data_IF_811357561798
#
_entry.id   IF_811357561798
#
_cell.length_a   1.000
_cell.length_b   1.000
_cell.length_c   1.000
_cell.angle_alpha   90.00
_cell.angle_beta   90.00
_cell.angle_gamma   90.00
#
_symmetry.space_group_name_H-M   'P 1'
#
loop_
_entity.id
_entity.type
_entity.pdbx_description
1 polymer ?
#
# COMPACT_ATOMS: atom_id res chain seq x y z
N UNK A 1 -0.48 -7.50 7.09
CA UNK A 1 -1.61 -8.74 7.45
C UNK A 1 -2.42 -8.89 5.69
N UNK A 2 -2.26 -7.61 5.13
CA UNK A 2 -3.09 -7.78 3.53
C UNK A 2 -2.12 -8.54 2.21
N UNK A 3 -0.55 -8.45 2.57
CA UNK A 3 0.16 -9.81 1.91
C UNK A 3 0.57 -10.88 2.36
N UNK A 4 0.18 -11.50 3.61
CA UNK A 4 0.99 -12.17 4.78
C UNK A 4 2.67 -12.90 4.00
N UNK A 5 2.08 -13.70 3.17
CA UNK A 5 3.44 -14.43 2.36
C UNK A 5 4.52 -13.34 1.45
N UNK A 6 3.64 -12.50 0.31
CA UNK A 6 4.73 -11.89 -0.48
C UNK A 6 5.47 -10.86 0.72
N UNK A 7 4.91 -10.43 1.70
CA UNK A 7 5.64 -9.43 2.09
C UNK A 7 6.66 -9.71 3.14
N UNK A 8 6.20 -10.79 3.82
CA UNK A 8 7.09 -12.22 4.39
C UNK A 8 8.25 -12.49 3.33
N UNK A 9 8.34 -12.33 2.19
CA UNK A 9 9.24 -13.03 1.25
C UNK A 9 9.95 -11.69 0.86
N UNK A 10 9.41 -10.67 0.66
CA UNK A 10 10.29 -9.22 0.66
C UNK A 10 11.38 -8.83 1.52
N UNK A 11 11.36 -9.59 2.58
CA UNK A 11 12.24 -9.17 4.13
C UNK A 11 12.92 -10.39 3.54
N UNK A 12 12.03 -11.50 3.76
CA UNK A 12 13.14 -12.74 4.03
C UNK A 12 14.40 -13.13 2.57
N UNK A 13 14.05 -12.61 1.62
CA UNK A 13 14.60 -12.86 0.20
C UNK A 13 16.05 -12.09 0.72
N UNK A 14 16.47 -10.63 0.55
CA UNK A 14 17.38 -9.89 1.04
C UNK A 14 18.19 -10.29 2.08
N UNK A 15 17.26 -10.23 3.35
CA UNK A 15 18.11 -10.65 4.52
C UNK A 15 18.35 -12.35 4.66
N UNK A 16 17.97 -12.94 4.44
CA UNK A 16 18.22 -14.54 4.25
C UNK A 16 19.88 -14.56 3.14
N UNK A 17 19.39 -13.88 2.14
CA UNK A 17 20.60 -13.69 0.92
C UNK A 17 22.20 -12.84 1.46
N UNK A 18 22.28 -12.28 2.71
CA UNK A 18 23.19 -11.50 2.76
C UNK A 18 23.64 -12.42 4.36
N UNK A 19 22.88 -13.09 4.59
CA UNK A 19 23.70 -14.25 5.67
C UNK A 19 22.97 -14.07 6.33
N UNK A 20 22.41 -13.12 6.88
CA UNK A 20 21.82 -12.72 8.45
C UNK A 20 20.98 -13.77 8.68
N UNK A 21 20.76 -14.13 10.45
CA UNK A 21 19.19 -14.76 11.20
C UNK A 21 18.39 -13.69 11.11
N UNK A 22 17.09 -14.09 10.87
CA UNK A 22 15.45 -13.61 11.29
C UNK A 22 14.79 -14.08 11.46
N UNK A 23 14.38 -13.16 12.58
CA UNK A 23 12.69 -13.43 13.39
C UNK A 23 11.77 -12.50 13.24
N UNK A 24 11.15 -13.47 12.02
CA UNK A 24 9.68 -13.10 11.71
C UNK A 24 8.49 -13.06 12.57
N UNK A 25 7.84 -11.92 12.64
CA UNK A 25 6.92 -11.67 13.45
C UNK A 25 6.09 -11.48 12.85
N UNK A 26 4.86 -12.18 12.38
CA UNK A 26 3.55 -11.53 11.33
C UNK A 26 2.39 -11.10 12.04
N UNK A 27 1.89 -10.53 11.36
CA UNK A 27 0.38 -9.94 11.66
C UNK A 27 -0.25 -10.78 12.99
N UNK A 28 -1.05 -10.97 14.27
CA UNK A 28 -1.75 -12.09 14.32
C UNK A 28 -3.23 -11.36 13.57
N UNK A 29 -3.55 -10.94 12.56
CA UNK A 29 -4.71 -11.37 11.81
C UNK A 29 -4.28 -12.08 10.57
N UNK A 30 -2.96 -12.36 10.52
CA UNK A 30 -2.77 -13.23 8.96
C UNK A 30 -1.52 -14.34 9.50
N UNK A 31 -1.20 -15.22 10.78
CA UNK A 31 -0.10 -15.61 11.01
C UNK A 31 0.15 -16.71 10.45
N UNK A 32 -0.94 -17.53 9.85
CA UNK A 32 -0.73 -19.13 9.25
C UNK A 32 0.41 -19.42 8.56
N UNK A 33 0.75 -18.37 7.18
CA UNK A 33 1.32 -18.72 6.17
C UNK A 33 2.89 -18.62 6.48
N UNK A 34 3.12 -17.34 7.28
CA UNK A 34 4.31 -17.54 7.80
C UNK A 34 5.13 -18.73 8.78
N UNK A 35 4.07 -19.18 9.52
CA UNK A 35 4.37 -20.31 10.66
C UNK A 35 4.64 -21.61 9.50
N UNK A 36 3.97 -21.73 8.25
CA UNK A 36 3.95 -22.68 7.66
C UNK A 36 5.60 -22.51 6.69
N UNK A 37 5.74 -21.57 6.64
CA UNK A 37 7.44 -21.37 5.64
C UNK A 37 8.45 -21.77 6.56
N UNK A 38 8.47 -21.39 7.59
CA UNK A 38 9.50 -21.79 8.84
C UNK A 38 9.81 -23.12 8.30
N UNK A 39 9.01 -23.99 8.03
CA UNK A 39 8.72 -25.64 8.04
C UNK A 39 9.62 -25.83 6.51
N UNK A 40 9.24 -25.04 5.71
CA UNK A 40 9.40 -24.69 4.10
C UNK A 40 11.26 -24.56 4.21
N UNK A 41 10.98 -23.45 4.92
CA UNK A 41 12.73 -22.89 4.44
C UNK A 41 13.52 -24.03 5.66
N UNK A 42 13.30 -25.29 6.84
CA UNK A 42 14.21 -26.09 7.00
C UNK A 42 14.26 -27.10 5.68
N UNK A 43 12.96 -27.63 5.47
CA UNK A 43 12.85 -28.46 4.22
C UNK A 43 14.15 -27.95 2.81
N UNK A 44 13.83 -26.82 2.99
CA UNK A 44 14.69 -26.41 1.50
C UNK A 44 16.42 -26.56 2.26
N UNK A 45 16.77 -26.62 3.63
CA UNK A 45 18.41 -26.29 4.05
C UNK A 45 18.52 -25.73 4.62
N UNK A 46 17.79 -24.39 5.08
CA UNK A 46 18.13 -23.45 5.89
C UNK A 46 18.43 -23.86 7.18
N UNK A 47 19.39 -23.68 7.88
CA UNK A 47 20.01 -24.08 9.12
C UNK A 47 19.21 -23.21 10.48
N UNK A 48 19.01 -24.34 11.69
CA UNK A 48 18.47 -24.03 12.76
C UNK A 48 18.51 -23.14 13.20
N UNK A 49 17.61 -22.08 13.63
CA UNK A 49 17.59 -21.33 14.55
C UNK A 49 18.08 -19.44 12.88
N UNK A 50 18.45 -19.76 12.04
CA UNK A 50 18.46 -19.00 10.79
C UNK A 50 16.97 -18.12 10.55
N UNK A 51 16.45 -18.86 10.65
CA UNK A 51 14.62 -18.19 10.44
C UNK A 51 13.74 -18.36 11.80
N UNK A 52 13.65 -17.90 12.47
CA UNK A 52 12.39 -18.28 13.71
C UNK A 52 11.37 -17.26 12.89
N UNK A 53 10.05 -17.90 14.16
CA UNK A 53 9.12 -17.36 13.25
C UNK A 53 8.38 -17.33 14.45
N UNK A 54 7.42 -15.69 15.29
CA UNK A 54 6.84 -15.95 16.47
C UNK A 54 5.94 -15.07 16.15
N UNK A 55 4.78 -15.91 16.18
CA UNK A 55 3.18 -15.01 15.87
C UNK A 55 2.95 -14.50 17.72
N UNK A 56 1.92 -13.49 17.47
CA UNK A 56 1.15 -12.97 18.71
C UNK A 56 1.50 -11.09 18.23
N UNK A 57 0.51 -10.96 19.32
CA UNK A 57 0.04 -9.11 19.25
C UNK A 57 1.64 -8.22 19.17
N UNK A 58 1.54 -7.28 18.06
CA UNK A 58 2.53 -6.16 18.12
C UNK A 58 2.66 -5.85 19.16
N UNK A 59 1.98 -5.28 20.46
CA UNK A 59 2.42 -4.37 21.43
C UNK A 59 2.74 -5.60 22.28
N UNK A 60 2.55 -6.89 22.43
CA UNK A 60 3.54 -7.96 23.19
C UNK A 60 5.00 -7.83 22.34
N UNK A 61 5.06 -9.37 21.74
CA UNK A 61 6.09 -9.34 20.80
C UNK A 61 6.87 -9.11 19.80
N UNK A 62 6.27 -7.90 19.40
CA UNK A 62 6.53 -6.99 18.31
C UNK A 62 7.08 -5.95 19.29
N UNK A 63 6.95 -5.68 20.28
CA UNK A 63 7.36 -4.54 21.29
C UNK A 63 8.54 -4.74 21.41
N UNK A 64 8.56 -6.21 21.80
CA UNK A 64 9.96 -6.65 22.74
C UNK A 64 10.94 -7.29 21.66
N UNK A 65 10.86 -7.48 20.07
CA UNK A 65 11.58 -7.35 19.18
C UNK A 65 12.50 -5.71 18.86
N UNK A 66 11.23 -4.85 18.84
CA UNK A 66 11.59 -3.31 18.67
C UNK A 66 12.78 -3.16 19.78
N UNK A 67 12.87 -3.64 20.69
CA UNK A 67 13.54 -2.67 22.38
C UNK A 67 14.51 -3.91 22.64
N UNK A 68 14.53 -5.26 22.10
CA UNK A 68 15.77 -6.29 21.90
C UNK A 68 17.23 -5.08 21.99
N UNK A 69 18.20 -5.48 22.88
CA UNK A 69 19.06 -4.73 22.72
C UNK A 69 20.26 -5.53 21.93
N UNK A 70 19.63 -6.82 21.45
CA UNK A 70 20.81 -7.75 20.73
C UNK A 70 20.34 -7.99 19.28
N UNK A 71 19.01 -6.97 18.78
CA UNK A 71 18.79 -6.92 17.49
C UNK A 71 19.20 -5.68 16.74
N UNK A 72 20.10 -6.41 15.68
CA UNK A 72 20.70 -5.27 14.89
C UNK A 72 20.13 -4.06 14.25
N UNK A 73 18.60 -4.97 13.46
CA UNK A 73 18.15 -3.83 12.00
C UNK A 73 16.67 -4.46 12.63
N UNK A 74 15.52 -3.50 12.43
CA UNK A 74 14.42 -3.68 12.42
C UNK A 74 13.83 -3.16 11.07
N UNK A 75 12.97 -3.93 10.24
CA UNK A 75 12.61 -3.70 8.99
C UNK A 75 11.18 -4.48 9.63
N UNK A 76 10.08 -3.26 8.82
CA UNK A 76 8.48 -2.85 9.17
C UNK A 76 7.62 -2.69 8.11
N UNK A 77 6.77 -3.15 7.89
CA UNK A 77 5.43 -2.71 6.90
C UNK A 77 4.21 -2.99 7.43
N UNK A 78 3.46 -2.09 7.65
CA UNK A 78 2.45 -1.17 8.00
C UNK A 78 1.97 0.25 8.06
N UNK A 79 1.01 0.71 9.69
CA UNK A 79 0.94 1.90 9.38
C UNK A 79 2.11 2.48 10.02
N UNK A 80 1.78 3.72 9.71
CA UNK A 80 2.31 5.31 9.75
C UNK A 80 2.68 5.26 11.90
N UNK A 81 1.06 5.02 12.22
CA UNK A 81 1.20 5.27 13.73
C UNK A 81 2.24 4.43 14.26
N UNK A 82 2.27 2.75 13.64
CA UNK A 82 2.99 1.99 14.34
C UNK A 82 4.59 2.29 14.27
N UNK A 83 5.11 2.68 12.27
CA UNK A 83 6.00 3.05 12.25
C UNK A 83 6.78 3.63 12.93
N UNK A 84 6.44 4.99 12.83
CA UNK A 84 6.78 6.07 13.91
C UNK A 84 7.19 5.41 15.33
N UNK A 85 6.30 4.86 16.46
CA UNK A 85 6.54 4.05 17.49
C UNK A 85 7.69 3.12 17.63
N UNK A 86 8.73 2.37 16.35
CA UNK A 86 9.11 1.89 16.41
C UNK A 86 10.78 2.43 16.00
N UNK A 87 10.43 3.46 15.48
CA UNK A 87 11.90 4.44 15.62
C UNK A 87 11.94 4.92 17.05
N UNK A 88 11.29 5.01 17.82
CA UNK A 88 11.04 5.43 19.66
C UNK A 88 11.80 4.39 19.61
N UNK A 89 11.42 3.20 19.83
CA UNK A 89 11.72 1.94 20.63
C UNK A 89 13.34 1.70 20.08
N UNK A 90 13.50 1.92 18.87
CA UNK A 90 15.05 1.91 18.76
C UNK A 90 16.27 2.76 18.92
N UNK A 91 15.64 4.04 19.49
CA UNK A 91 15.97 5.07 20.11
C UNK A 91 16.29 5.15 22.02
N UNK A 92 15.08 4.31 22.37
CA UNK A 92 14.41 3.71 23.75
C UNK A 92 15.55 2.54 23.76
N UNK A 93 16.81 2.33 23.26
CA UNK A 93 17.40 0.13 23.05
C UNK A 93 18.66 0.56 22.58
N UNK A 94 19.21 -0.08 21.72
CA UNK A 94 20.34 0.38 20.89
C UNK A 94 20.85 0.91 20.15
N UNK A 95 19.40 1.78 19.47
CA UNK A 95 20.08 2.56 17.88
C UNK A 95 20.01 1.80 16.94
N UNK A 96 19.64 0.33 16.63
CA UNK A 96 19.49 -0.22 15.75
C UNK A 96 19.00 0.36 14.58
N UNK A 97 19.36 0.06 13.48
CA UNK A 97 18.57 0.19 12.18
C UNK A 97 17.30 0.24 12.13
N UNK A 98 16.42 1.06 11.80
CA UNK A 98 14.88 1.11 11.40
C UNK A 98 14.28 1.15 9.81
N UNK A 99 14.00 0.45 9.32
CA UNK A 99 13.32 0.31 7.85
C UNK A 99 12.20 0.04 8.01
N UNK A 100 11.40 1.24 7.23
CA UNK A 100 9.87 1.83 7.01
C UNK A 100 9.32 1.53 5.57
N UNK A 101 8.05 0.61 5.91
CA UNK A 101 7.36 0.59 4.46
C UNK A 101 6.01 1.15 4.97
N UNK A 102 5.35 2.65 5.42
CA UNK A 102 4.21 2.99 5.94
C UNK A 102 3.12 3.16 5.17
N UNK A 103 1.97 3.87 5.17
CA UNK A 103 0.80 3.97 4.99
C UNK A 103 0.94 4.47 3.41
N UNK A 104 -0.10 4.89 2.85
CA UNK A 104 -0.10 5.60 1.52
C UNK A 104 -1.41 6.41 1.42
N UNK A 105 -1.27 7.44 0.41
CA UNK A 105 -2.44 7.91 -0.35
C UNK A 105 -2.44 8.23 -1.41
N UNK A 106 -2.33 7.38 -2.70
CA UNK A 106 -1.50 7.35 -3.63
C UNK A 106 -2.91 8.27 -5.07
N UNK A 107 -1.94 9.05 -5.48
CA UNK A 107 -3.03 9.72 -6.56
C UNK A 107 -2.42 9.13 -7.71
N UNK A 108 -3.78 8.92 -8.64
CA UNK A 108 -4.03 8.64 -10.07
C UNK A 108 -4.44 9.40 -10.50
N UNK A 109 -3.84 9.94 -11.53
CA UNK A 109 -3.93 11.20 -12.34
C UNK A 109 -4.32 10.52 -13.68
N UNK A 110 -5.35 11.52 -14.21
CA UNK A 110 -5.70 11.60 -15.84
C UNK A 110 -6.14 12.75 -16.21
N UNK A 111 -4.74 12.84 -17.38
CA UNK A 111 -5.19 13.87 -18.09
C UNK A 111 -6.42 13.77 -19.03
N UNK A 112 -6.66 14.69 -19.86
CA UNK A 112 -8.10 14.65 -20.92
C UNK A 112 -7.13 14.02 -22.42
N UNK A 113 -5.72 14.06 -22.47
CA UNK A 113 -4.92 13.43 -23.76
C UNK A 113 -4.11 12.20 -23.07
N UNK A 114 -4.67 11.26 -21.81
CA UNK A 114 -5.08 9.93 -21.70
C UNK A 114 -4.53 9.26 -23.07
N UNK A 115 -3.96 8.24 -23.32
CA UNK A 115 -3.85 7.72 -24.69
C UNK A 115 -5.05 6.59 -24.95
N UNK A 116 -5.75 6.27 -23.74
CA UNK A 116 -6.95 5.48 -23.69
C UNK A 116 -7.54 5.25 -22.53
N UNK A 117 -8.63 6.26 -22.46
CA UNK A 117 -10.10 6.19 -21.10
C UNK A 117 -10.33 4.98 -20.69
N UNK A 118 -10.84 4.08 -21.52
CA UNK A 118 -11.05 3.00 -21.44
C UNK A 118 -10.24 2.28 -20.52
N UNK A 119 -9.33 1.89 -20.97
CA UNK A 119 -7.78 1.34 -20.04
C UNK A 119 -7.62 1.86 -18.91
N UNK A 120 -7.33 3.49 -19.15
CA UNK A 120 -7.35 4.09 -17.53
C UNK A 120 -8.32 3.79 -16.45
N UNK A 121 -9.85 4.16 -16.84
CA UNK A 121 -10.91 3.64 -15.94
C UNK A 121 -10.70 2.29 -15.27
N UNK A 122 -10.47 1.36 -16.50
CA UNK A 122 -10.50 -0.26 -16.16
C UNK A 122 -9.21 -0.53 -14.55
N UNK A 123 -8.14 0.38 -15.01
CA UNK A 123 -6.92 0.76 -14.33
C UNK A 123 -7.36 1.44 -12.81
N UNK A 124 -7.93 2.46 -13.33
CA UNK A 124 -8.29 2.90 -11.82
C UNK A 124 -9.43 2.36 -11.07
N UNK A 125 -9.97 1.54 -11.48
CA UNK A 125 -11.26 0.73 -11.02
C UNK A 125 -10.32 -0.77 -10.12
N UNK A 126 -9.72 -1.43 -11.02
CA UNK A 126 -8.56 -2.17 -10.22
C UNK A 126 -7.85 -1.16 -9.35
N UNK A 127 -7.19 -0.48 -9.53
CA UNK A 127 -6.84 0.43 -8.04
C UNK A 127 -6.83 0.29 -6.85
N UNK A 128 -8.42 0.03 -7.04
CA UNK A 128 -9.14 0.82 -5.35
C UNK A 128 -9.37 -0.82 -5.10
N UNK A 129 -9.81 -1.82 -5.69
CA UNK A 129 -10.59 -2.83 -5.83
C UNK A 129 -9.95 -4.03 -5.68
N UNK A 130 -8.73 -4.08 -6.21
CA UNK A 130 -8.41 -5.17 -5.58
C UNK A 130 -7.63 -4.98 -4.16
N UNK A 131 -7.41 -6.56 -3.98
CA UNK A 131 -7.40 -6.79 -2.56
C UNK A 131 -7.98 -6.05 -1.17
N UNK A 132 -9.70 -5.83 -1.97
CA UNK A 132 -10.55 -4.81 -1.19
C UNK A 132 -9.87 -3.83 -0.92
N UNK A 133 -8.64 -3.03 -1.77
CA UNK A 133 -8.17 -1.33 -1.41
C UNK A 133 -7.53 -1.73 -0.09
N UNK A 134 -7.15 -3.37 0.50
CA UNK A 134 -6.30 -2.85 1.69
C UNK A 134 -5.03 -3.33 1.08
N UNK A 135 -4.28 -2.45 0.10
CA UNK A 135 -3.48 -2.18 -0.96
C UNK A 135 -2.57 -1.06 -0.28
N UNK A 136 -1.42 -1.10 0.31
CA UNK A 136 -0.75 0.27 0.59
C UNK A 136 -0.43 1.15 -0.71
N UNK A 137 -0.38 1.17 -1.69
CA UNK A 137 -0.57 1.51 -2.66
C UNK A 137 -1.57 2.01 -3.66
N UNK A 138 -2.99 1.55 -2.68
CA UNK A 138 -4.26 1.56 -3.68
C UNK A 138 -4.50 3.07 -4.54
N UNK A 139 -4.91 2.91 -5.50
CA UNK A 139 -5.23 4.48 -6.00
C UNK A 139 -6.87 5.03 -5.78
N UNK A 140 -6.12 5.50 -4.16
CA UNK A 140 -7.41 5.62 -3.31
C UNK A 140 -7.60 7.07 -3.53
N UNK A 141 -7.06 7.94 -4.28
CA UNK A 141 -7.58 9.45 -4.89
C UNK A 141 -7.23 9.52 -6.09
N UNK A 142 -8.71 9.99 -7.27
CA UNK A 142 -8.57 9.66 -8.36
C UNK A 142 -8.72 10.97 -8.87
N UNK A 143 -7.33 11.57 -9.56
CA UNK A 143 -7.67 13.30 -10.23
C UNK A 143 -7.87 13.05 -11.25
N UNK A 144 -8.70 13.75 -11.55
CA UNK A 144 -8.76 14.08 -13.25
C UNK A 144 -9.28 14.89 -13.72
N UNK A 145 -8.73 15.51 -14.92
CA UNK A 145 -9.09 16.47 -15.65
C UNK A 145 -10.52 17.01 -15.85
N UNK A 146 -10.50 18.44 -15.73
CA UNK A 146 -11.90 18.60 -15.30
C UNK A 146 -13.04 18.35 -16.50
N UNK A 147 -12.37 18.77 -17.56
CA UNK A 147 -12.78 18.56 -19.46
C UNK A 147 -13.11 16.92 -19.33
N UNK A 148 -12.77 16.10 -18.85
CA UNK A 148 -13.41 14.36 -19.32
C UNK A 148 -13.64 14.31 -17.97
N UNK A 149 -13.97 14.84 -16.77
CA UNK A 149 -14.25 14.02 -15.71
C UNK A 149 -15.66 13.18 -15.58
N UNK A 150 -16.63 14.42 -15.63
CA UNK A 150 -18.23 13.46 -15.84
C UNK A 150 -17.79 12.12 -16.20
N UNK A 151 -18.02 12.10 -17.48
CA UNK A 151 -17.28 10.65 -18.21
C UNK A 151 -16.76 9.63 -18.21
N UNK A 152 -15.25 10.35 -17.26
CA UNK A 152 -14.79 9.77 -16.68
C UNK A 152 -14.58 8.65 -15.76
N UNK A 153 -15.64 9.68 -14.65
CA UNK A 153 -16.40 8.95 -13.41
C UNK A 153 -17.44 7.89 -14.20
N UNK A 154 -18.07 7.94 -14.65
CA UNK A 154 -19.26 6.77 -15.26
C UNK A 154 -18.47 5.77 -15.61
N UNK A 155 -17.44 5.86 -16.55
CA UNK A 155 -16.78 4.60 -17.06
C UNK A 155 -16.28 4.13 -15.33
N UNK A 156 -15.45 4.75 -15.46
CA UNK A 156 -14.84 3.73 -13.69
C UNK A 156 -15.79 3.26 -12.62
N UNK A 157 -17.31 3.80 -12.53
CA UNK A 157 -18.20 3.01 -11.95
C UNK A 157 -18.68 2.06 -12.56
N UNK A 158 -18.81 1.73 -14.01
CA UNK A 158 -19.02 0.93 -14.85
C UNK A 158 -18.22 -0.26 -14.81
N UNK A 159 -16.98 0.25 -14.39
CA UNK A 159 -15.84 -0.58 -14.66
C UNK A 159 -15.74 -1.45 -12.92
N UNK A 160 -15.94 -0.74 -11.92
CA UNK A 160 -16.28 -1.31 -10.65
C UNK A 160 -17.60 -2.09 -10.65
N UNK A 161 -18.62 -2.18 -10.98
CA UNK A 161 -19.24 -2.74 -11.06
C UNK A 161 -19.63 -3.99 -11.51
N UNK A 162 -19.15 -3.44 -13.40
CA UNK A 162 -19.07 -4.55 -14.15
C UNK A 162 -18.09 -6.18 -13.22
N UNK A 163 -16.77 -5.92 -12.76
CA UNK A 163 -15.88 -6.97 -12.54
C UNK A 163 -15.17 -6.49 -11.66
N UNK A 164 -15.78 -5.87 -10.42
CA UNK A 164 -15.42 -5.89 -8.88
C UNK A 164 -16.51 -6.20 -8.26
N UNK A 165 -16.96 -7.46 -7.90
CA UNK A 165 -18.17 -8.00 -7.07
C UNK A 165 -17.45 -8.55 -5.70
N UNK A 166 -18.25 -8.45 -4.73
CA UNK A 166 -17.80 -8.82 -3.59
C UNK A 166 -18.21 -10.45 -3.42
N UNK A 167 -17.79 -11.54 -3.09
CA UNK A 167 -17.86 -12.78 -3.52
C UNK A 167 -17.18 -13.88 -2.06
N UNK A 168 -17.43 -15.21 -2.43
CA UNK A 168 -17.32 -16.17 -1.60
C UNK A 168 -15.53 -16.17 -2.20
N UNK A 169 -14.45 -16.03 -1.23
CA UNK A 169 -12.95 -16.04 -1.55
C UNK A 169 -12.56 -17.22 -2.40
N UNK A 170 -13.04 -18.44 -1.80
CA UNK A 170 -12.70 -19.92 -2.06
C UNK A 170 -13.61 -19.95 -3.28
N UNK A 171 -14.80 -18.87 -4.49
CA UNK A 171 -14.76 -19.47 -5.51
C UNK A 171 -13.78 -18.64 -6.42
N UNK A 172 -13.16 -19.32 -7.65
CA UNK A 172 -12.14 -18.83 -8.30
C UNK A 172 -12.99 -18.03 -9.25
N UNK A 173 -13.93 -17.64 -9.24
CA UNK A 173 -14.63 -16.24 -10.16
C UNK A 173 -14.62 -15.27 -9.24
N UNK A 174 -14.58 -15.28 -7.66
CA UNK A 174 -14.63 -13.87 -6.99
C UNK A 174 -13.43 -13.44 -7.48
N UNK A 175 -13.67 -11.99 -7.97
CA UNK A 175 -12.63 -10.76 -7.94
C UNK A 175 -12.57 -10.05 -6.71
N UNK A 176 -13.86 -9.79 -5.75
CA UNK A 176 -13.43 -9.07 -4.68
C UNK A 176 -13.61 -9.75 -3.13
N UNK A 177 -12.57 -10.54 -2.61
CA UNK A 177 -12.89 -11.10 -1.70
C UNK A 177 -13.69 -10.18 0.09
N UNK A 178 -13.22 -10.90 1.39
CA UNK A 178 -13.74 -10.28 2.32
C UNK A 178 -12.94 -9.20 2.89
N UNK A 179 -13.29 -8.59 3.83
CA UNK A 179 -12.25 -7.59 4.33
C UNK A 179 -11.43 -8.46 5.51
N UNK A 180 -10.52 -7.85 6.67
CA UNK A 180 -9.33 -9.09 7.28
C UNK A 180 -10.57 -9.44 8.51
N UNK A 181 -11.44 -8.27 9.46
CA UNK A 181 -12.17 -8.50 10.30
C UNK A 181 -13.10 -7.39 10.29
N UNK A 182 -13.61 -7.94 11.62
CA UNK A 182 -14.86 -6.39 12.07
C UNK A 182 -14.04 -5.15 12.55
N UNK A 183 -12.96 -4.85 12.81
CA UNK A 183 -12.08 -3.92 13.33
C UNK A 183 -11.76 -3.57 11.96
N UNK A 184 -11.57 -3.74 11.10
CA UNK A 184 -11.11 -3.07 9.70
C UNK A 184 -12.65 -2.69 8.99
N UNK A 185 -13.53 -3.61 8.84
CA UNK A 185 -14.88 -3.52 7.79
C UNK A 185 -15.78 -2.17 8.97
N UNK A 186 -15.75 -1.52 10.13
CA UNK A 186 -16.13 -1.08 11.35
C UNK A 186 -15.48 0.15 11.07
N UNK A 187 -14.10 0.43 10.27
CA UNK A 187 -13.03 1.27 9.97
C UNK A 187 -13.63 2.11 8.84
N UNK A 188 -13.69 1.00 7.76
CA UNK A 188 -14.43 1.14 6.28
C UNK A 188 -15.59 2.25 6.36
N UNK A 189 -16.47 1.37 7.15
CA UNK A 189 -17.97 1.72 7.14
C UNK A 189 -17.90 3.06 7.61
N UNK A 190 -17.49 3.13 8.53
CA UNK A 190 -16.81 5.03 9.68
C UNK A 190 -16.81 5.96 8.33
N UNK A 191 -15.53 5.72 7.32
CA UNK A 191 -14.99 6.57 6.52
C UNK A 191 -15.75 6.59 5.39
N UNK A 192 -16.64 5.42 5.06
CA UNK A 192 -17.80 6.17 3.90
C UNK A 192 -18.78 6.99 4.53
N UNK A 193 -19.28 6.82 6.04
CA UNK A 193 -20.23 7.87 6.78
C UNK A 193 -19.33 9.03 6.82
N UNK A 194 -18.07 9.31 7.05
CA UNK A 194 -17.28 10.50 7.09
C UNK A 194 -17.39 11.45 5.72
N UNK A 195 -17.36 10.43 4.39
CA UNK A 195 -17.31 10.98 2.81
C UNK A 195 -18.86 11.66 3.32
N UNK A 196 -19.71 10.69 3.17
CA UNK A 196 -21.34 11.74 3.32
C UNK A 196 -21.03 13.08 3.95
N UNK A 197 -20.66 12.97 5.15
CA UNK A 197 -20.74 14.20 6.50
C UNK A 197 -19.79 15.12 6.00
N UNK A 198 -18.57 14.96 5.01
CA UNK A 198 -17.87 16.09 4.39
C UNK A 198 -18.58 16.31 3.44
N UNK A 199 -19.81 16.32 2.87
CA UNK A 199 -20.31 16.75 1.51
C UNK A 199 -20.11 16.00 0.24
N UNK A 200 -19.19 15.06 0.49
CA UNK A 200 -18.55 14.60 -0.82
C UNK A 200 -19.72 13.79 -1.38
N UNK A 201 -20.46 13.24 -2.47
CA UNK A 201 -21.39 12.92 -3.49
C UNK A 201 -21.18 11.35 -3.53
N UNK A 202 -21.83 10.16 -3.16
CA UNK A 202 -21.76 8.68 -3.40
C UNK A 202 -22.48 8.56 -5.14
N UNK A 203 -21.29 8.06 -5.54
CA UNK A 203 -21.93 7.45 -6.95
C UNK A 203 -22.11 6.50 -7.23
N UNK A 204 -21.70 5.18 -6.53
CA UNK A 204 -21.48 3.80 -6.71
C UNK A 204 -21.60 2.74 -5.44
N UNK A 205 -21.77 1.97 -5.04
CA UNK A 205 -21.30 1.12 -3.57
C UNK A 205 -21.61 2.17 -2.09
N UNK A 206 -20.63 1.78 -0.87
CA UNK A 206 -20.88 2.61 0.13
C UNK A 206 -21.62 1.49 1.38
N UNK A 207 -21.93 0.39 0.86
CA UNK A 207 -22.86 -0.64 1.93
C UNK A 207 -21.73 -2.11 2.00
N UNK A 208 -22.49 -2.07 3.18
CA UNK A 208 -22.42 -3.42 3.92
C UNK A 208 -22.82 -4.59 3.05
N UNK A 209 -22.48 -5.79 2.62
CA UNK A 209 -23.29 -6.77 1.75
C UNK A 209 -22.92 -8.20 2.39
N UNK A 210 -23.73 -9.00 1.88
CA UNK A 210 -23.48 -10.56 2.38
C UNK A 210 -23.06 -10.96 3.64
N UNK A 211 -23.90 -10.06 4.42
CA UNK A 211 -24.11 -10.29 5.58
C UNK A 211 -24.81 -11.72 6.00
N UNK A 212 -25.48 -12.23 5.69
CA UNK A 212 -26.38 -13.61 6.18
C UNK A 212 -25.21 -14.50 5.56
N UNK A 213 -24.20 -14.76 5.28
CA UNK A 213 -22.50 -15.58 5.39
C UNK A 213 -21.57 -15.28 6.29
N UNK A 214 -22.22 -14.25 7.29
CA UNK A 214 -21.30 -13.89 8.71
C UNK A 214 -20.47 -13.12 8.41
N UNK A 215 -19.68 -13.28 7.28
CA UNK A 215 -18.19 -12.58 6.94
C UNK A 215 -18.19 -11.06 6.67
N UNK A 216 -17.04 -10.53 6.42
CA UNK A 216 -17.08 -9.26 6.54
C UNK A 216 -16.79 -8.49 5.09
N UNK A 217 -17.73 -8.15 4.06
CA UNK A 217 -17.74 -7.47 2.36
C UNK A 217 -18.21 -6.34 2.50
N UNK A 218 -17.53 -5.17 2.28
CA UNK A 218 -18.08 -4.18 1.33
C UNK A 218 -18.10 -3.94 0.20
N UNK A 219 -19.11 -3.07 -0.40
CA UNK A 219 -18.69 -2.99 -1.76
C UNK A 219 -17.86 -1.80 -2.26
N UNK A 220 -17.24 -1.68 -2.91
CA UNK A 220 -16.34 -1.11 -3.84
C UNK A 220 -17.11 0.80 -4.06
N UNK A 221 -16.29 1.49 -3.49
CA UNK A 221 -17.33 2.62 -3.22
C UNK A 221 -16.67 3.62 -3.62
N UNK A 222 -17.44 4.74 -4.51
CA UNK A 222 -16.70 5.58 -5.22
C UNK A 222 -17.55 7.06 -4.73
N UNK A 223 -16.86 7.66 -4.42
CA UNK A 223 -16.86 9.55 -3.89
C UNK A 223 -16.57 10.45 -4.93
N UNK A 224 -17.20 11.29 -5.76
CA UNK A 224 -17.33 12.24 -6.45
C UNK A 224 -17.50 13.77 -5.83
N UNK A 225 -17.18 14.37 -6.19
CA UNK A 225 -16.75 16.14 -5.83
C UNK A 225 -16.11 16.29 -4.56
N UNK A 226 -14.84 15.15 -4.78
CA UNK A 226 -14.00 15.11 -3.12
C UNK A 226 -13.03 16.34 -2.91
N UNK A 227 -13.00 17.01 -1.92
CA UNK A 227 -12.41 18.38 -1.97
C UNK A 227 -10.90 17.67 -1.41
N UNK A 228 -9.69 18.20 -1.24
CA UNK A 228 -8.64 17.60 -0.80
C UNK A 228 -8.34 17.76 0.61
N UNK A 229 -9.12 18.70 1.12
CA UNK A 229 -9.13 18.95 2.63
C UNK A 229 -9.77 18.33 3.64
N UNK A 230 -10.62 17.53 2.33
CA UNK A 230 -12.13 16.07 3.11
C UNK A 230 -10.95 14.68 3.79
N UNK A 231 -11.66 14.04 5.24
CA UNK A 231 -11.17 13.23 5.74
C UNK A 231 -10.25 12.21 4.20
N UNK A 232 -11.92 11.34 3.86
CA UNK A 232 -11.60 10.64 2.68
C UNK A 232 -10.67 10.65 1.45
N UNK A 233 -10.36 11.89 1.63
CA UNK A 233 -9.21 12.21 0.67
C UNK A 233 -7.65 12.28 1.46
N UNK A 234 -7.63 12.63 2.67
CA UNK A 234 -6.05 12.68 3.15
C UNK A 234 -5.70 11.86 4.01
N UNK A 235 -7.06 10.67 4.69
CA UNK A 235 -6.60 9.86 5.58
C UNK A 235 -6.22 8.56 5.04
N UNK A 236 -5.85 7.31 5.60
CA UNK A 236 -5.17 5.96 4.63
C UNK A 236 -6.84 5.31 5.32
N UNK A 237 -7.56 5.09 3.89
CA UNK A 237 -8.83 4.43 4.58
C UNK A 237 -8.90 2.55 4.73
N UNK A 238 -7.46 2.05 3.84
CA UNK A 238 -7.09 0.61 3.26
C UNK A 238 -8.68 -0.34 3.43
N UNK A 239 -9.25 0.16 2.83
CA UNK A 239 -10.50 -0.63 1.88
C UNK A 239 -11.23 -0.07 0.87
N UNK A 240 -12.32 -0.47 0.35
CA UNK A 240 -12.54 -0.08 -1.54
C UNK A 240 -13.54 1.18 -1.84
N UNK A 241 -12.80 2.37 -1.27
CA UNK A 241 -12.97 3.22 -1.22
C UNK A 241 -12.33 4.52 -1.81
N UNK A 242 -12.90 4.99 -3.11
CA UNK A 242 -12.72 5.84 -4.18
C UNK A 242 -12.53 6.92 -3.72
N UNK A 243 -11.89 7.75 -3.64
CA UNK A 243 -11.74 9.50 -3.58
C UNK A 243 -12.05 10.25 -5.30
N UNK A 244 -12.94 10.68 -5.82
CA UNK A 244 -12.28 11.40 -6.82
C UNK A 244 -12.80 13.29 -6.60
N UNK A 245 -11.11 13.51 -6.89
CA UNK A 245 -11.04 15.06 -6.76
C UNK A 245 -10.65 15.59 -8.97
N UNK A 246 -11.39 16.68 -8.96
CA UNK A 246 -10.64 17.58 -10.35
C UNK A 246 -10.04 18.33 -10.18
N UNK A 247 -8.82 18.48 -11.46
CA UNK A 247 -8.23 19.81 -11.59
C UNK A 247 -8.23 20.27 -12.81
N UNK A 248 -7.78 21.29 -12.97
CA UNK A 248 -8.06 22.47 -14.43
C UNK A 248 -6.38 22.30 -15.07
N UNK A 249 -5.83 22.16 -14.46
CA UNK A 249 -4.57 21.88 -14.90
C UNK A 249 -3.49 21.18 -14.79
N UNK A 250 -1.98 21.10 -15.18
CA UNK A 250 -0.56 20.58 -14.92
C UNK A 250 -0.23 20.84 -13.42
N UNK A 251 -0.36 21.76 -13.17
CA UNK A 251 0.58 22.74 -11.69
C UNK A 251 -0.29 22.55 -10.74
N UNK A 252 -1.84 22.56 -10.73
CA UNK A 252 -3.02 21.84 -9.73
C UNK A 252 -3.08 20.31 -9.46
N UNK A 253 -2.57 19.57 -10.88
CA UNK A 253 -2.68 18.43 -10.67
C UNK A 253 -1.25 17.76 -9.86
N UNK A 254 -0.43 18.47 -9.73
CA UNK A 254 1.02 18.33 -9.39
C UNK A 254 0.83 18.73 -7.52
N UNK A 255 0.37 19.82 -7.55
CA UNK A 255 -0.15 20.48 -6.14
C UNK A 255 -0.82 19.92 -5.23
N UNK A 256 -2.12 19.44 -6.02
CA UNK A 256 -2.91 18.57 -5.36
C UNK A 256 -2.73 16.91 -4.92
N UNK A 257 -1.69 16.02 -5.80
CA UNK A 257 -0.88 14.77 -5.98
C UNK A 257 0.07 15.29 -4.41
N UNK A 258 0.88 16.04 -4.32
CA UNK A 258 1.49 16.34 -3.31
C UNK A 258 1.45 16.63 -2.23
N UNK A 259 0.26 17.12 -2.14
CA UNK A 259 -0.38 18.16 -0.65
C UNK A 259 -1.07 16.54 0.25
N UNK A 260 0.02 15.94 0.39
CA UNK A 260 -0.18 14.72 1.44
C UNK A 260 0.27 14.73 2.29
N UNK A 261 1.23 14.01 3.69
CA UNK A 261 1.76 13.86 4.68
C UNK A 261 2.37 12.40 4.11
N UNK A 262 1.88 11.63 3.12
CA UNK A 262 2.44 10.63 2.52
C UNK A 262 3.11 10.68 0.89
N UNK A 263 3.93 9.28 0.67
CA UNK A 263 4.39 9.40 -0.98
C UNK A 263 4.64 8.28 -1.14
N UNK A 264 4.11 7.04 -1.15
CA UNK A 264 4.39 5.62 -1.17
C UNK A 264 4.23 5.61 -3.18
N UNK A 265 3.14 5.90 -3.86
CA UNK A 265 3.09 5.57 -5.16
C UNK A 265 2.25 6.74 -5.92
N UNK A 266 2.38 7.10 -7.09
CA UNK A 266 1.86 7.69 -7.72
C UNK A 266 1.66 6.95 -9.06
N UNK A 267 0.40 7.23 -10.09
CA UNK A 267 0.21 6.95 -11.50
C UNK A 267 0.05 8.72 -12.10
N UNK A 268 0.27 8.55 -13.60
CA UNK A 268 0.43 9.30 -14.55
C UNK A 268 -0.53 8.87 -15.66
N UNK A 269 -1.34 9.57 -16.73
CA UNK A 269 -2.07 9.07 -17.88
C UNK A 269 -2.34 10.21 -18.67
N UNK A 270 -1.36 9.78 -19.80
CA UNK A 270 -1.23 11.05 -20.92
C UNK A 270 -0.26 10.47 -21.86
N UNK A 271 -0.69 11.05 -23.22
CA UNK A 271 0.33 10.46 -24.50
C UNK A 271 1.29 11.57 -24.85
N UNK A 272 1.38 12.83 -23.81
CA UNK A 272 2.36 14.01 -24.06
C UNK A 272 3.56 13.43 -23.28
N UNK A 273 4.93 13.17 -24.05
CA UNK A 273 6.00 12.94 -23.76
C UNK A 273 6.45 13.96 -22.52
N UNK A 274 6.63 14.74 -22.87
CA UNK A 274 7.30 16.45 -21.97
C UNK A 274 6.49 16.12 -20.05
N UNK A 275 5.02 16.00 -20.86
CA UNK A 275 3.80 15.89 -19.40
C UNK A 275 4.21 14.91 -18.38
N UNK A 276 4.19 13.59 -18.94
CA UNK A 276 4.52 12.57 -19.02
C UNK A 276 5.50 12.78 -17.60
N UNK A 277 6.88 13.05 -18.41
CA UNK A 277 8.06 12.81 -17.52
C UNK A 277 7.96 13.71 -16.57
N UNK A 278 7.87 14.93 -16.80
CA UNK A 278 7.53 16.32 -15.99
C UNK A 278 6.71 16.06 -14.61
N UNK A 279 5.21 15.33 -14.81
CA UNK A 279 4.94 14.84 -13.85
C UNK A 279 5.65 14.00 -12.87
N UNK A 280 5.69 12.89 -13.83
CA UNK A 280 6.52 11.83 -12.26
C UNK A 280 8.06 12.60 -12.30
N UNK A 281 8.79 13.28 -12.62
CA UNK A 281 9.74 13.82 -11.93
C UNK A 281 9.43 14.82 -10.66
N UNK A 282 8.27 15.25 -10.87
CA UNK A 282 7.74 16.65 -9.76
C UNK A 282 6.70 15.82 -8.94
N UNK A 283 6.13 14.64 -8.70
CA UNK A 283 5.59 13.30 -8.26
C UNK A 283 6.30 13.19 -7.02
N UNK A 284 6.28 13.54 -5.62
CA UNK A 284 7.18 13.16 -4.34
C UNK A 284 6.38 11.72 -4.02
N UNK A 285 6.73 10.35 -5.26
CA UNK A 285 6.57 9.70 -4.44
C UNK A 285 7.41 8.20 -5.13
N UNK A 286 7.63 7.10 -3.99
CA UNK A 286 8.56 6.39 -4.38
C UNK A 286 8.28 5.18 -5.72
N UNK A 287 7.48 4.85 -6.06
CA UNK A 287 6.47 4.96 -7.17
C UNK A 287 5.96 5.93 -8.30
N UNK A 288 6.24 5.80 -9.43
CA UNK A 288 5.47 6.38 -10.05
C UNK A 288 5.23 5.99 -11.48
N UNK A 289 3.75 5.29 -11.86
CA UNK A 289 4.17 4.25 -13.13
C UNK A 289 3.20 5.80 -14.12
N UNK A 290 3.49 5.66 -15.24
CA UNK A 290 2.76 6.07 -16.38
C UNK A 290 1.96 5.12 -17.41
N UNK A 291 0.98 5.79 -17.59
CA UNK A 291 0.04 4.94 -18.59
C UNK A 291 0.11 3.63 -17.74
N UNK A 292 -0.20 3.28 -16.86
CA UNK A 292 -0.37 1.92 -16.22
C UNK A 292 -0.57 2.20 -15.14
N UNK A 293 -0.96 1.11 -14.00
CA UNK A 293 -1.16 1.63 -12.43
C UNK A 293 -0.33 -0.11 -11.77
N UNK A 294 0.26 0.14 -10.42
CA UNK A 294 0.50 -0.80 -10.24
C UNK A 294 2.16 -1.86 -10.49
N UNK A 295 2.32 -1.13 -11.91
CA UNK A 295 3.51 -1.64 -12.55
C UNK A 295 4.42 -1.70 -12.16
N UNK A 296 6.10 -2.48 -13.05
CA UNK A 296 7.34 -2.90 -12.11
C UNK A 296 7.42 -4.48 -11.22
N UNK A 297 8.55 -4.56 -11.54
CA UNK A 297 8.64 -6.45 -10.74
C UNK A 297 9.75 -6.50 -9.90
N UNK A 298 10.38 -7.37 -9.86
CA UNK A 298 11.42 -7.48 -8.56
C UNK A 298 12.75 -6.48 -8.93
N UNK A 299 13.08 -6.39 -10.17
CA UNK A 299 14.42 -4.92 -10.64
C UNK A 299 13.59 -3.57 -9.75
N UNK A 300 11.86 -2.82 -9.85
CA UNK A 300 12.29 -2.03 -9.43
C UNK A 300 12.06 -2.15 -7.80
N UNK A 301 13.17 -0.84 -7.60
CA UNK A 301 12.70 -0.57 -6.19
C UNK A 301 11.42 0.25 -5.48
N UNK A 302 10.83 -0.70 -4.12
CA UNK A 302 9.76 -0.36 -4.24
C UNK A 302 10.14 0.50 -2.39
N UNK A 303 9.61 2.12 -2.30
CA UNK A 303 9.53 2.43 -0.98
C UNK A 303 9.09 3.78 -0.70
N UNK A 304 8.68 4.38 0.46
CA UNK A 304 8.03 5.41 0.69
C UNK A 304 9.10 6.85 0.60
N UNK A 305 8.40 7.91 0.19
CA UNK A 305 8.87 9.06 0.59
C UNK A 305 8.31 9.96 1.80
N UNK A 306 8.74 10.85 2.44
CA UNK A 306 7.82 11.41 3.76
C UNK A 306 7.65 10.27 4.74
N UNK A 307 6.27 10.56 5.41
CA UNK A 307 5.66 9.52 6.27
C UNK A 307 5.13 8.36 5.53
N UNK A 308 5.25 7.77 4.43
CA UNK A 308 5.46 6.43 3.68
C UNK A 308 6.38 5.47 4.31
N UNK A 309 7.43 6.42 4.71
CA UNK A 309 8.95 5.22 5.27
C UNK A 309 9.61 5.49 4.95
N UNK A 310 10.92 4.63 4.78
CA UNK A 310 12.63 5.13 4.30
C UNK A 310 13.42 3.20 3.97
N UNK A 311 13.99 3.63 3.17
CA UNK A 311 14.28 2.38 2.61
C UNK A 311 13.70 1.75 1.40
N UNK A 312 14.07 0.77 1.06
CA UNK A 312 13.79 0.16 -0.14
C UNK A 312 13.44 -1.39 -0.63
N UNK A 313 12.25 -2.27 -0.39
CA UNK A 313 11.65 -3.64 -0.77
C UNK A 313 12.37 -3.96 -2.64
N UNK A 314 12.08 -5.47 -2.70
CA UNK A 314 12.64 -5.47 -3.91
C UNK A 314 14.34 -4.90 -4.79
N UNK A 315 14.87 -5.26 -5.81
CA UNK A 315 15.29 -4.45 -6.04
C UNK A 315 16.87 -5.07 -5.82
N UNK A 316 18.15 -4.66 -6.29
CA UNK A 316 19.32 -4.99 -5.44
C UNK A 316 19.41 -4.05 -4.15
N UNK A 317 18.51 -2.75 -3.98
CA UNK A 317 18.77 -1.86 -3.24
C UNK A 317 18.08 -2.30 -1.80
N UNK A 318 17.54 -3.01 -2.22
CA UNK A 318 16.64 -3.91 -0.71
C UNK A 318 18.02 -4.87 -0.10
N UNK A 319 19.28 -4.73 -0.58
CA UNK A 319 20.12 -5.77 0.38
C UNK A 319 20.87 -4.95 1.28
N UNK A 320 20.78 -3.28 0.44
CA UNK A 320 21.48 -2.05 1.40
C UNK A 320 21.15 -2.12 2.90
N UNK A 321 19.34 -2.72 3.15
CA UNK A 321 19.24 -2.61 4.35
C UNK A 321 19.61 -3.70 5.60
N UNK A 322 20.30 -4.86 5.18
CA UNK A 322 20.88 -5.80 5.48
C UNK A 322 22.12 -6.19 5.55
N UNK A 323 23.15 -4.99 5.36
CA UNK A 323 24.54 -5.33 5.52
C UNK A 323 25.19 -3.83 6.05
N UNK A 324 26.56 -3.95 6.16
CA UNK A 324 27.27 -2.73 6.53
C UNK A 324 28.41 -2.20 5.77
N UNK A 325 28.58 -1.80 5.07
CA UNK A 325 29.87 -1.15 4.76
C UNK A 325 31.05 -1.45 5.34
N UNK A 326 31.97 -1.73 5.17
CA UNK A 326 33.33 -1.84 6.30
C UNK A 326 34.63 -1.12 5.12
N UNK A 327 35.45 -0.42 5.52
CA UNK A 327 36.19 0.20 4.49
C UNK A 327 38.12 -0.51 5.54
N UNK A 328 38.41 -1.32 5.01
CA UNK A 328 40.25 -1.70 5.32
C UNK A 328 41.11 -1.36 4.67
N UNK A 329 41.52 0.03 5.27
CA UNK A 329 43.14 1.01 4.63
C UNK A 329 44.01 -0.15 5.41
N UNK A 330 45.18 -0.72 4.49
CA UNK A 330 46.33 -1.25 4.62
C UNK A 330 46.95 -0.27 4.12
N UNK A 331 48.31 -0.09 4.91
CA UNK A 331 49.44 0.81 4.77
C UNK A 331 50.44 -0.12 4.48
N UNK A 332 51.17 -0.17 3.11
CA UNK A 332 52.16 -1.30 3.05
C UNK A 332 53.71 -0.39 3.57
#
# INVERSE_FOLDING_TARGET
>A
WNFPLLMACWKLGPALATGNSVVLKPSEKSPLTAIRLAQIALEAGLPAGVLNVLPGFGHTVGKALALHMDVDTLVFTGSTRVAKQLMIYAGESNMKRVWLEAGGKSPNIVFADAPDLDAAAQAAAGAIAFNQGEVCTAGSRLLVEASIKDAFVEKVAAALKAHWQPGNPLDPNTTVGALVDTSQIDTVLRYIEAGHEDGARLVSGGQRVLEETGGFYVEPTLFDGVRNDMRIAREEIFGPVLSVLSFKDFDEAIAVANDTIYGLAAAVWTRDLSKAHRAAKALRAGSVWVNQYDGGDMTAPFGGFKQSGNGRDKSLHAFDKYTELKATWIKL
#
